data_IF_719638858222
#
_entry.id   IF_719638858222
#
_cell.length_a   1.000
_cell.length_b   1.000
_cell.length_c   1.000
_cell.angle_alpha   90.00
_cell.angle_beta   90.00
_cell.angle_gamma   90.00
#
_symmetry.space_group_name_H-M   'P 1'
#
loop_
_entity.id
_entity.type
_entity.pdbx_description
1 polymer ?
#
# COMPACT_ATOMS: atom_id res chain seq x y z
N UNK A 1 2.71 4.37 -26.36
CA UNK A 1 1.11 3.15 -26.21
C UNK A 1 2.12 2.15 -26.01
N UNK A 2 2.53 1.50 -24.89
CA UNK A 2 3.14 0.12 -24.82
C UNK A 2 4.00 0.14 -23.15
N UNK A 3 4.45 1.83 -23.39
CA UNK A 3 5.82 1.92 -21.60
C UNK A 3 4.29 2.24 -20.71
N UNK A 4 3.35 2.97 -21.19
CA UNK A 4 2.67 3.53 -19.73
C UNK A 4 2.40 2.40 -19.51
N UNK A 5 1.45 0.95 -20.04
CA UNK A 5 0.98 -0.08 -20.19
C UNK A 5 1.38 -0.73 -19.00
N UNK A 6 3.34 -0.92 -18.88
CA UNK A 6 4.29 -1.32 -17.97
C UNK A 6 4.10 -0.61 -16.82
N UNK A 7 4.48 0.49 -16.90
CA UNK A 7 4.34 1.58 -15.49
C UNK A 7 2.71 1.03 -15.40
N UNK A 8 1.96 0.95 -15.32
CA UNK A 8 0.69 0.64 -14.59
C UNK A 8 0.53 -1.14 -14.47
N UNK A 9 1.26 -1.78 -15.07
CA UNK A 9 1.00 -3.48 -14.81
C UNK A 9 2.22 -3.42 -13.13
N UNK A 10 3.85 -2.28 -13.25
CA UNK A 10 4.46 -2.56 -12.52
C UNK A 10 3.53 -1.87 -10.94
N UNK A 11 2.97 -0.59 -11.25
CA UNK A 11 2.04 0.12 -10.00
C UNK A 11 1.21 -1.13 -9.26
N UNK A 12 0.39 -2.04 -10.18
CA UNK A 12 -0.72 -2.81 -10.03
C UNK A 12 0.44 -3.98 -9.23
N UNK A 13 1.29 -4.49 -9.17
CA UNK A 13 1.95 -5.38 -8.79
C UNK A 13 2.90 -4.67 -6.95
N UNK A 14 3.33 -3.79 -7.60
CA UNK A 14 3.39 -2.65 -6.01
C UNK A 14 2.36 -2.73 -5.09
N UNK A 15 1.26 -2.16 -5.97
CA UNK A 15 0.13 -2.03 -4.80
C UNK A 15 -0.84 -2.82 -4.39
N UNK A 16 -0.59 -4.59 -4.68
CA UNK A 16 -0.67 -5.82 -4.85
C UNK A 16 0.39 -6.14 -3.02
N UNK A 17 1.20 -6.04 -3.65
CA UNK A 17 2.29 -6.26 -2.77
C UNK A 17 2.25 -5.73 -1.05
N UNK A 18 2.02 -4.45 -1.33
CA UNK A 18 1.78 -3.13 -0.10
C UNK A 18 0.27 -3.66 0.45
N UNK A 19 -0.46 -4.03 -0.08
CA UNK A 19 -2.07 -4.18 0.97
C UNK A 19 -1.73 -5.83 0.90
N UNK A 20 -0.91 -6.66 0.83
CA UNK A 20 -0.67 -8.05 1.32
C UNK A 20 0.37 -8.05 2.13
N UNK A 21 0.85 -7.28 2.59
CA UNK A 21 1.92 -6.65 3.57
C UNK A 21 0.96 -6.38 4.57
N UNK A 22 -0.36 -5.46 4.27
CA UNK A 22 -0.71 -4.95 5.32
C UNK A 22 -2.09 -5.56 5.86
N UNK A 23 -2.45 -6.43 5.08
CA UNK A 23 -3.37 -7.41 5.10
C UNK A 23 -2.90 -8.49 5.98
N UNK A 24 -1.74 -9.15 5.74
CA UNK A 24 -1.06 -10.51 6.11
C UNK A 24 -0.66 -9.99 8.04
N UNK A 25 -0.20 -8.84 8.40
CA UNK A 25 0.90 -8.23 9.41
C UNK A 25 -0.37 -7.35 10.38
N UNK A 26 -1.75 -7.13 9.68
CA UNK A 26 -2.42 -6.12 10.48
C UNK A 26 -2.08 -4.84 10.55
N UNK A 27 -1.20 -4.26 10.11
CA UNK A 27 -0.11 -3.37 10.16
C UNK A 27 -1.08 -2.11 9.01
N UNK A 28 -0.83 -0.87 9.56
CA UNK A 28 0.14 0.25 8.25
C UNK A 28 1.23 0.08 7.78
N UNK A 29 1.00 0.26 6.26
CA UNK A 29 2.16 0.26 5.47
C UNK A 29 2.50 1.39 4.48
N UNK A 30 3.82 2.02 4.80
CA UNK A 30 4.01 3.43 4.17
C UNK A 30 5.57 2.67 3.13
N UNK A 31 5.05 2.88 2.02
CA UNK A 31 6.11 2.80 0.57
C UNK A 31 6.69 4.13 0.02
N UNK A 32 7.62 3.97 -0.13
CA UNK A 32 7.69 5.56 -1.03
C UNK A 32 9.12 5.12 -1.90
N UNK A 33 8.87 5.58 -3.06
CA UNK A 33 9.70 5.27 -4.44
C UNK A 33 10.03 6.96 -5.32
N UNK A 34 11.30 6.89 -4.97
CA UNK A 34 12.25 7.87 -5.38
C UNK A 34 11.51 8.56 -7.07
N UNK A 35 10.71 9.84 -7.14
CA UNK A 35 10.92 10.70 -8.42
C UNK A 35 11.64 10.56 -9.12
N UNK A 36 11.63 10.34 -10.56
CA UNK A 36 12.98 10.67 -11.61
C UNK A 36 12.42 11.11 -12.24
N UNK A 37 12.28 12.46 -13.09
CA UNK A 37 11.54 12.00 -14.76
C UNK A 37 12.79 12.08 -15.79
N UNK A 38 13.41 11.79 -15.63
CA UNK A 38 14.64 11.16 -16.46
C UNK A 38 14.82 9.35 -16.98
N UNK A 39 14.60 9.44 -15.67
CA UNK A 39 14.26 7.78 -15.65
C UNK A 39 13.44 7.04 -16.04
N UNK A 40 13.44 6.17 -16.78
CA UNK A 40 12.63 5.17 -17.17
C UNK A 40 12.52 4.24 -17.04
N UNK A 41 13.57 3.82 -15.77
CA UNK A 41 13.99 2.31 -15.13
C UNK A 41 12.80 2.25 -13.81
N UNK A 42 12.56 3.41 -13.47
CA UNK A 42 11.85 3.37 -11.71
C UNK A 42 10.44 3.88 -12.15
N UNK A 43 9.66 2.89 -11.43
CA UNK A 43 8.10 3.21 -11.46
C UNK A 43 7.82 4.22 -10.07
N UNK A 44 7.71 5.40 -10.85
CA UNK A 44 7.84 6.23 -9.04
C UNK A 44 6.37 6.30 -8.68
N UNK A 45 6.10 5.47 -7.65
CA UNK A 45 4.94 5.03 -6.54
C UNK A 45 5.23 4.94 -5.40
N UNK A 46 4.74 6.10 -4.54
CA UNK A 46 4.32 6.24 -3.30
C UNK A 46 2.66 5.75 -2.72
N UNK A 47 2.58 4.92 -1.54
CA UNK A 47 1.10 5.00 -1.08
C UNK A 47 1.56 4.61 0.66
N UNK A 48 0.68 4.85 1.11
CA UNK A 48 -0.16 4.28 2.34
C UNK A 48 -0.79 3.35 2.26
N UNK A 49 -0.96 2.16 2.91
CA UNK A 49 -2.12 1.83 3.31
C UNK A 49 -2.48 0.94 4.64
N UNK A 50 -3.84 1.42 4.88
CA UNK A 50 -4.17 -0.04 5.99
C UNK A 50 -4.67 -1.36 5.45
N UNK A 51 -4.78 -2.46 6.59
CA UNK A 51 -5.19 -3.24 6.11
C UNK A 51 -6.27 -4.01 4.99
N UNK A 52 -6.79 -3.31 4.57
CA UNK A 52 -7.56 -3.34 3.75
C UNK A 52 -7.71 -2.50 2.47
N UNK A 53 -6.87 -1.39 2.35
CA UNK A 53 -7.00 -0.37 1.27
C UNK A 53 -6.14 0.60 1.51
N UNK A 54 -5.59 1.11 -0.07
CA UNK A 54 -4.63 2.12 0.32
C UNK A 54 -5.27 3.03 0.58
N UNK A 55 -4.92 3.91 1.56
CA UNK A 55 -5.40 5.55 2.06
C UNK A 55 -4.92 6.83 1.42
N UNK A 56 -3.64 6.63 0.42
CA UNK A 56 -3.16 7.44 -0.16
C UNK A 56 -2.18 7.09 -1.03
N UNK A 57 -2.02 7.71 -2.34
CA UNK A 57 -1.09 7.40 -3.21
C UNK A 57 -0.62 8.78 -4.22
N UNK A 58 0.68 8.38 -4.40
CA UNK A 58 1.22 9.37 -5.43
C UNK A 58 2.10 8.46 -6.76
N UNK A 59 1.34 8.69 -8.07
CA UNK A 59 1.67 7.62 -8.95
C UNK A 59 2.08 8.90 -10.04
N UNK A 60 3.13 8.84 -11.37
CA UNK A 60 3.86 9.35 -11.92
C UNK A 60 4.39 11.29 -11.81
N UNK A 61 4.77 11.09 -10.46
CA UNK A 61 4.82 12.68 -10.58
C UNK A 61 5.53 12.86 -8.95
N UNK A 62 6.10 14.02 -8.42
CA UNK A 62 6.88 14.49 -7.21
C UNK A 62 5.59 15.02 -6.23
N UNK A 63 5.92 14.49 -5.14
CA UNK A 63 4.89 15.19 -3.99
C UNK A 63 4.35 14.55 -2.81
N UNK A 64 3.92 15.04 -1.89
CA UNK A 64 3.91 14.35 -0.68
C UNK A 64 2.69 13.68 -0.10
N UNK A 65 2.53 12.61 0.39
CA UNK A 65 1.30 11.89 1.15
C UNK A 65 1.20 12.46 2.76
N UNK A 66 0.50 12.82 3.68
CA UNK A 66 0.13 12.91 4.30
C UNK A 66 -1.57 12.30 4.90
N UNK A 67 -1.15 11.31 5.90
CA UNK A 67 -2.70 10.24 6.45
C UNK A 67 -2.58 10.53 7.81
N UNK A 68 -3.45 10.20 8.28
CA UNK A 68 -3.97 10.28 9.95
C UNK A 68 -4.46 8.72 9.91
N UNK A 69 -3.68 7.85 10.43
CA UNK A 69 -3.39 6.56 11.05
C UNK A 69 -4.33 6.31 12.31
N UNK A 70 -4.84 5.46 12.16
CA UNK A 70 -6.10 5.42 13.55
C UNK A 70 -5.43 3.84 14.04
N UNK A 71 -4.73 3.77 14.81
CA UNK A 71 -4.35 2.52 16.22
C UNK A 71 -5.92 2.05 16.48
N UNK A 72 -6.67 2.63 16.97
CA UNK A 72 -7.71 2.16 17.50
C UNK A 72 -8.71 0.77 16.45
N UNK A 73 -8.06 1.45 15.33
CA UNK A 73 -9.29 1.03 14.25
C UNK A 73 -8.35 -0.55 13.79
N UNK A 74 -6.88 -0.12 14.21
CA UNK A 74 -5.77 -1.68 13.81
C UNK A 74 -6.00 -2.28 15.07
N UNK A 75 -6.57 -1.98 16.38
CA UNK A 75 -6.31 -2.63 17.41
C UNK A 75 -7.57 -3.50 17.70
N UNK A 76 -9.05 -3.20 17.04
CA UNK A 76 -10.06 -3.75 16.58
C UNK A 76 -10.16 -4.73 15.83
N UNK A 77 -9.59 -4.17 14.82
CA UNK A 77 -9.13 -5.40 13.56
C UNK A 77 -8.17 -6.54 14.31
N UNK A 78 -6.89 -6.77 15.28
CA UNK A 78 -6.46 -7.48 15.43
C UNK A 78 -7.35 -8.60 16.14
N UNK A 79 -7.52 -7.78 17.51
CA UNK A 79 -8.78 -8.72 18.07
C UNK A 79 -9.77 -9.11 17.27
N UNK A 80 -10.89 -8.95 16.56
CA UNK A 80 -11.84 -9.48 15.33
C UNK A 80 -11.07 -10.72 15.10
N UNK A 81 -10.23 -10.42 14.64
CA UNK A 81 -9.11 -11.99 13.39
C UNK A 81 -8.37 -12.88 14.75
N UNK A 82 -8.07 -12.03 15.79
CA UNK A 82 -7.74 -13.88 16.66
C UNK A 82 -8.60 -14.38 17.35
N UNK A 83 -9.86 -13.41 17.20
CA UNK A 83 -11.45 -14.25 17.77
C UNK A 83 -11.47 -15.24 16.97
N UNK A 84 -11.88 -14.74 15.86
CA UNK A 84 -12.19 -15.47 14.48
C UNK A 84 -11.58 -16.76 14.09
N UNK A 85 -9.57 -16.57 14.66
CA UNK A 85 -8.36 -18.00 13.90
C UNK A 85 -9.12 -18.99 15.35
N UNK A 86 -9.23 -18.38 16.49
CA UNK A 86 -9.51 -19.48 17.58
C UNK A 86 -10.92 -20.11 18.05
N UNK A 87 -11.86 -19.36 16.44
CA UNK A 87 -12.84 -20.36 16.57
C UNK A 87 -13.20 -21.10 15.56
N UNK A 88 -11.91 -21.56 14.88
CA UNK A 88 -11.94 -22.53 13.52
C UNK A 88 -10.86 -23.38 13.81
N UNK A 89 -10.03 -23.38 14.66
CA UNK A 89 -9.33 -24.55 15.52
C UNK A 89 -10.28 -24.99 16.84
#
# INVERSE_FOLDING_TARGET
>A
SHRKDHKNAEKRILQSLILTRAFENLVYVVFSNAYNEKSPLLTPYSAIAEPHKIIGEIFDREGMIIADVDLGYLQKMRTRYRREYNKII
#
